data_IF_339099547536
#
_entry.id   IF_339099547536
#
_cell.length_a   1.000
_cell.length_b   1.000
_cell.length_c   1.000
_cell.angle_alpha   90.00
_cell.angle_beta   90.00
_cell.angle_gamma   90.00
#
_symmetry.space_group_name_H-M   'P 1'
#
loop_
_entity.id
_entity.type
_entity.pdbx_description
1 polymer ?
#
# COMPACT_ATOMS: atom_id res chain seq x y z
N UNK A 1 -17.35 11.77 -30.84
CA UNK A 1 -18.54 10.87 -30.23
C UNK A 1 -17.87 9.60 -29.54
N UNK A 2 -17.88 9.67 -28.68
CA UNK A 2 -17.58 8.13 -28.42
C UNK A 2 -18.31 6.59 -28.43
N UNK A 3 -17.59 6.18 -29.07
CA UNK A 3 -19.04 4.64 -29.63
C UNK A 3 -19.40 4.47 -28.54
N UNK A 4 -20.42 4.10 -28.76
CA UNK A 4 -21.11 2.81 -27.29
C UNK A 4 -20.29 1.95 -26.87
N UNK A 5 -19.60 1.93 -26.13
CA UNK A 5 -18.46 0.74 -25.42
C UNK A 5 -19.44 -0.41 -25.70
N UNK A 6 -19.26 -1.71 -26.57
CA UNK A 6 -19.73 -3.11 -26.85
C UNK A 6 -19.82 -3.69 -25.40
N UNK A 7 -20.23 -3.71 -24.38
CA UNK A 7 -19.91 -4.26 -23.05
C UNK A 7 -19.41 -5.80 -23.14
N UNK A 8 -20.73 -6.58 -23.96
CA UNK A 8 -20.54 -8.02 -23.77
C UNK A 8 -19.11 -7.93 -24.37
N UNK A 9 -18.99 -7.50 -25.61
CA UNK A 9 -17.49 -7.80 -27.09
C UNK A 9 -16.53 -7.70 -25.81
N UNK A 10 -16.45 -6.58 -25.36
CA UNK A 10 -15.18 -6.38 -24.06
C UNK A 10 -14.96 -7.43 -23.14
N UNK A 11 -16.00 -7.61 -22.52
CA UNK A 11 -16.52 -8.61 -21.44
C UNK A 11 -15.91 -10.05 -22.44
N UNK A 12 -15.97 -10.53 -23.43
CA UNK A 12 -15.53 -11.81 -23.96
C UNK A 12 -14.14 -11.86 -24.42
N UNK A 13 -13.72 -10.90 -24.44
CA UNK A 13 -12.13 -10.28 -25.57
C UNK A 13 -11.09 -10.24 -24.19
N UNK A 14 -11.63 -10.01 -22.95
CA UNK A 14 -10.80 -9.50 -21.93
C UNK A 14 -10.67 -10.84 -20.62
N UNK A 15 -9.26 -11.40 -20.48
CA UNK A 15 -9.64 -12.15 -19.62
C UNK A 15 -9.13 -11.68 -17.79
N UNK A 16 -8.34 -10.65 -17.74
CA UNK A 16 -8.10 -9.89 -16.75
C UNK A 16 -8.56 -8.33 -16.80
N UNK A 17 -9.02 -8.34 -15.53
CA UNK A 17 -9.54 -6.86 -15.12
C UNK A 17 -9.21 -6.49 -14.09
N UNK A 18 -8.46 -5.26 -14.01
CA UNK A 18 -8.39 -4.59 -12.94
C UNK A 18 -8.50 -3.38 -12.79
N UNK A 19 -9.09 -3.67 -11.35
CA UNK A 19 -9.79 -2.29 -10.67
C UNK A 19 -9.47 -1.15 -9.81
N UNK A 20 -9.39 -0.17 -9.72
CA UNK A 20 -9.11 0.94 -8.79
C UNK A 20 -9.84 0.60 -7.13
N UNK A 21 -9.65 0.78 -6.03
CA UNK A 21 -10.43 0.74 -4.94
C UNK A 21 -10.94 2.09 -4.47
N UNK A 22 -10.47 3.22 -4.59
CA UNK A 22 -11.38 3.75 -3.65
C UNK A 22 -11.97 4.81 -4.65
N UNK A 23 -13.19 5.20 -4.74
CA UNK A 23 -14.22 5.52 -5.09
C UNK A 23 -14.69 4.41 -6.63
N UNK A 24 -14.38 3.02 -6.72
CA UNK A 24 -14.74 2.46 -7.34
C UNK A 24 -15.01 0.96 -7.10
N UNK A 25 -14.77 0.52 -5.96
CA UNK A 25 -15.22 -0.69 -5.39
C UNK A 25 -15.79 -0.05 -4.00
N UNK A 26 -15.54 1.29 -2.86
CA UNK A 26 -16.03 1.56 -2.21
C UNK A 26 -15.68 3.33 -2.26
N UNK A 27 -16.43 3.50 -1.24
CA UNK A 27 -15.87 5.07 -1.05
C UNK A 27 -16.16 5.20 0.89
N UNK A 28 -14.91 5.59 1.27
CA UNK A 28 -14.55 5.36 2.93
C UNK A 28 -15.28 3.57 3.08
N UNK A 29 -15.90 3.42 4.01
CA UNK A 29 -16.82 2.42 4.22
C UNK A 29 -17.24 1.82 3.96
N UNK A 30 -18.55 2.02 2.66
CA UNK A 30 -19.41 1.84 1.97
C UNK A 30 -19.62 1.62 0.53
N UNK A 31 -19.42 -0.03 0.58
CA UNK A 31 -19.81 -0.26 -1.32
C UNK A 31 -20.65 0.42 -2.48
N UNK A 32 -19.56 0.71 -3.48
CA UNK A 32 -20.41 1.46 -4.57
C UNK A 32 -21.66 0.35 -4.69
N UNK A 33 -22.68 1.02 -4.99
CA UNK A 33 -24.12 0.08 -5.68
C UNK A 33 -23.39 -0.50 -6.99
N UNK A 34 -23.47 -2.06 -6.93
CA UNK A 34 -23.25 -3.05 -8.01
C UNK A 34 -22.30 -3.46 -8.20
N UNK A 35 -21.05 -2.76 -6.93
CA UNK A 35 -19.56 -3.70 -7.10
C UNK A 35 -19.65 -5.08 -7.35
N UNK A 36 -20.26 -5.60 -6.31
CA UNK A 36 -20.42 -6.89 -5.74
C UNK A 36 -20.69 -7.49 -6.53
N UNK A 37 -22.11 -7.40 -7.53
CA UNK A 37 -22.41 -8.04 -8.65
C UNK A 37 -21.88 -8.10 -10.08
N UNK A 38 -21.11 -7.07 -9.97
CA UNK A 38 -20.40 -6.88 -11.39
C UNK A 38 -19.02 -8.24 -10.92
N UNK A 39 -18.33 -8.12 -9.48
CA UNK A 39 -17.24 -8.71 -9.52
C UNK A 39 -17.34 -10.49 -9.56
N UNK A 40 -18.80 -10.61 -9.09
CA UNK A 40 -18.90 -11.50 -9.10
C UNK A 40 -19.38 -12.07 -10.34
N UNK A 41 -19.77 -11.55 -11.32
CA UNK A 41 -20.74 -11.85 -12.51
C UNK A 41 -18.97 -12.11 -13.52
N UNK A 42 -18.34 -11.75 -13.36
CA UNK A 42 -16.53 -11.27 -13.88
C UNK A 42 -16.26 -12.78 -13.87
N UNK A 43 -16.34 -13.41 -12.01
CA UNK A 43 -15.78 -14.32 -11.83
C UNK A 43 -16.48 -15.65 -12.06
N UNK A 44 -17.51 -15.97 -12.35
CA UNK A 44 -18.46 -16.73 -12.64
C UNK A 44 -17.79 -16.87 -14.25
N UNK A 45 -17.72 -15.62 -15.11
CA UNK A 45 -17.06 -15.90 -16.35
C UNK A 45 -15.75 -16.56 -16.15
N UNK A 46 -15.21 -16.76 -15.68
CA UNK A 46 -13.89 -17.58 -15.26
C UNK A 46 -12.92 -16.19 -15.77
N UNK A 47 -13.39 -15.00 -15.03
CA UNK A 47 -12.22 -13.83 -15.51
C UNK A 47 -11.32 -13.58 -14.38
N UNK A 48 -9.77 -13.13 -14.40
CA UNK A 48 -9.14 -13.08 -13.32
C UNK A 48 -9.18 -11.25 -13.20
N UNK A 49 -9.25 -11.17 -11.31
CA UNK A 49 -9.84 -10.12 -11.30
C UNK A 49 -8.58 -9.77 -10.45
N UNK A 50 -7.90 -8.18 -10.21
CA UNK A 50 -6.89 -7.81 -9.32
C UNK A 50 -7.21 -6.59 -8.62
N UNK A 51 -6.93 -5.89 -7.95
CA UNK A 51 -7.45 -4.81 -7.24
C UNK A 51 -5.66 -3.95 -7.11
N UNK A 52 -5.78 -2.60 -7.63
CA UNK A 52 -4.94 -1.83 -7.83
C UNK A 52 -5.26 -0.46 -6.63
N UNK A 53 -4.51 -0.20 -5.41
CA UNK A 53 -4.78 0.73 -4.88
C UNK A 53 -3.45 1.43 -4.81
N UNK A 54 -3.48 3.06 -4.93
CA UNK A 54 -2.68 3.89 -4.21
C UNK A 54 -2.57 3.99 -2.55
N UNK A 55 -3.49 3.73 -2.01
CA UNK A 55 -3.14 3.48 -0.86
C UNK A 55 -2.25 2.92 0.17
N UNK A 56 -1.64 3.62 1.30
CA UNK A 56 -0.36 2.48 1.16
C UNK A 56 -0.70 2.38 3.11
N UNK A 57 -1.92 2.52 3.10
CA UNK A 57 -2.36 2.85 4.80
C UNK A 57 -2.36 1.34 5.36
N UNK A 58 -2.70 0.38 4.60
CA UNK A 58 -2.44 -0.95 5.01
C UNK A 58 -1.64 -2.10 4.14
N UNK A 59 -1.68 -3.19 5.09
CA UNK A 59 -0.97 -4.21 3.73
C UNK A 59 -2.14 -4.67 2.43
N UNK A 60 -1.50 -5.69 2.34
CA UNK A 60 -2.50 -6.62 1.47
C UNK A 60 -3.10 -7.58 2.66
N UNK A 61 -3.18 -8.05 3.41
CA UNK A 61 -4.03 -8.48 4.16
C UNK A 61 -4.95 -7.43 5.00
N UNK A 62 -4.58 -6.40 5.39
CA UNK A 62 -5.57 -5.48 5.60
C UNK A 62 -6.33 -4.97 4.38
N UNK A 63 -6.04 -4.64 3.25
CA UNK A 63 -6.90 -4.71 2.43
C UNK A 63 -7.76 -6.17 2.56
N UNK A 64 -7.61 -7.19 2.29
CA UNK A 64 -8.12 -8.17 2.14
C UNK A 64 -9.75 -8.35 3.15
N UNK A 65 -8.70 -7.74 4.47
CA UNK A 65 -9.68 -8.27 5.94
C UNK A 65 -10.84 -6.68 5.48
N UNK A 66 -10.75 -5.94 4.93
CA UNK A 66 -11.62 -4.80 4.24
C UNK A 66 -12.67 -5.68 3.32
N UNK A 67 -12.27 -6.09 2.48
CA UNK A 67 -12.76 -6.53 0.94
C UNK A 67 -13.68 -7.04 1.62
N UNK A 68 -13.34 -8.21 2.79
CA UNK A 68 -14.27 -9.45 3.56
C UNK A 68 -14.97 -9.15 4.09
N UNK A 69 -15.15 -8.02 4.72
CA UNK A 69 -15.90 -7.46 5.60
C UNK A 69 -16.84 -6.09 5.08
N UNK A 70 -16.50 -5.86 4.04
CA UNK A 70 -17.70 -5.18 2.62
C UNK A 70 -18.05 -7.13 1.66
N UNK A 71 -18.36 -7.92 2.70
CA UNK A 71 -18.79 -8.65 1.69
C UNK A 71 -18.40 -9.44 0.05
N UNK A 72 -16.98 -8.88 0.17
CA UNK A 72 -16.25 -9.14 -1.69
C UNK A 72 -15.05 -10.61 -1.02
N UNK A 73 -15.15 -11.41 -1.96
CA UNK A 73 -13.92 -12.44 -1.53
C UNK A 73 -12.77 -12.34 -2.30
N UNK A 74 -11.83 -12.01 -1.77
CA UNK A 74 -10.84 -11.53 -2.59
C UNK A 74 -9.17 -12.51 -2.09
N UNK A 75 -8.46 -12.69 -2.70
CA UNK A 75 -7.20 -13.49 -2.26
C UNK A 75 -6.17 -12.42 -2.16
N UNK A 76 -4.85 -13.06 -1.09
CA UNK A 76 -4.30 -11.38 -0.70
C UNK A 76 -3.33 -11.29 -2.30
N UNK A 77 -3.02 -12.01 -3.19
CA UNK A 77 -2.62 -12.16 -4.29
C UNK A 77 -3.13 -11.63 -5.38
N UNK A 78 -4.50 -11.59 -5.52
CA UNK A 78 -5.07 -10.57 -6.14
C UNK A 78 -5.00 -8.75 -5.99
N UNK A 79 -4.63 -8.83 -4.81
CA UNK A 79 -4.24 -7.35 -4.04
C UNK A 79 -2.81 -6.75 -4.36
N UNK A 80 -2.69 -5.50 -5.28
CA UNK A 80 -1.80 -4.54 -5.33
C UNK A 80 -2.35 -2.80 -5.02
N UNK A 81 -1.35 -3.18 -3.75
CA UNK A 81 -0.98 -1.92 -2.73
C UNK A 81 0.13 -0.82 -3.08
N UNK A 82 0.06 0.07 -2.83
CA UNK A 82 1.50 0.70 -2.57
C UNK A 82 2.56 0.41 -1.96
N UNK A 83 2.00 0.02 -0.72
CA UNK A 83 2.70 -0.25 0.16
C UNK A 83 3.01 -1.61 -0.21
N UNK A 84 2.74 -2.75 -1.01
CA UNK A 84 3.32 -4.16 -1.26
C UNK A 84 3.84 -3.55 -2.27
N UNK A 85 4.21 -2.33 -3.51
CA UNK A 85 4.24 -2.08 -4.50
C UNK A 85 5.99 -1.79 -4.10
N UNK A 86 6.18 -1.38 -2.90
CA UNK A 86 7.39 -0.33 -2.01
C UNK A 86 8.37 -1.73 -1.86
N UNK A 87 7.21 -2.82 -1.01
CA UNK A 87 8.18 -3.79 -0.41
C UNK A 87 8.89 -4.65 -1.56
N UNK A 88 7.51 -4.83 -2.45
CA UNK A 88 8.54 -6.07 -3.98
C UNK A 88 9.61 -5.17 -4.44
N UNK A 89 9.21 -3.91 -4.52
CA UNK A 89 10.70 -3.40 -5.28
C UNK A 89 11.94 -3.07 -4.35
N UNK A 90 11.82 -3.47 -3.10
CA UNK A 90 13.03 -3.04 -2.01
C UNK A 90 13.71 -5.00 -2.25
N UNK A 91 12.68 -5.73 -2.29
CA UNK A 91 12.63 -7.01 -2.24
C UNK A 91 13.61 -7.56 -3.82
N UNK A 92 13.16 -6.56 -4.88
CA UNK A 92 14.04 -7.05 -6.05
C UNK A 92 15.26 -6.34 -6.26
N UNK A 93 15.57 -5.10 -5.74
CA UNK A 93 16.86 -3.87 -5.41
C UNK A 93 17.06 -4.12 -3.94
N UNK A 94 17.67 -5.13 -3.59
CA UNK A 94 17.76 -5.09 -2.11
C UNK A 94 19.02 -4.48 -1.69
N UNK A 95 19.13 -3.67 -0.68
CA UNK A 95 19.70 -2.57 0.23
C UNK A 95 21.34 -3.50 -0.20
N UNK A 96 22.27 -2.48 0.39
CA UNK A 96 23.81 -3.01 0.62
C UNK A 96 23.80 -3.85 2.50
N UNK A 97 24.11 -4.86 2.70
CA UNK A 97 24.22 -5.35 3.84
C UNK A 97 24.63 -4.66 5.31
N UNK A 98 25.23 -3.76 5.01
CA UNK A 98 25.55 -2.37 6.00
C UNK A 98 24.62 -1.62 6.09
N UNK A 99 23.31 -1.18 4.83
CA UNK A 99 22.61 -0.20 5.00
C UNK A 99 21.22 -1.04 4.54
N UNK A 100 20.94 -1.93 5.42
CA UNK A 100 19.97 -3.13 5.07
C UNK A 100 18.47 -2.28 5.66
N UNK A 101 17.94 -1.43 6.93
CA UNK A 101 17.62 -1.09 6.71
C UNK A 101 16.03 -0.05 6.16
N UNK A 102 15.07 -0.07 6.59
CA UNK A 102 14.08 0.89 5.68
C UNK A 102 13.62 2.47 6.99
N UNK A 103 13.60 3.03 6.41
CA UNK A 103 13.08 3.93 7.56
C UNK A 103 11.10 4.71 6.80
N UNK A 104 10.51 4.43 7.64
CA UNK A 104 9.18 4.62 7.18
C UNK A 104 8.39 5.85 7.76
N UNK A 105 8.29 6.80 6.17
CA UNK A 105 7.09 7.79 7.23
C UNK A 105 5.70 7.22 6.53
N UNK A 106 5.33 6.45 7.29
CA UNK A 106 3.75 6.07 6.83
C UNK A 106 3.48 5.22 8.07
N UNK A 107 1.77 5.06 8.05
CA UNK A 107 1.07 3.84 8.22
C UNK A 107 1.71 2.65 8.30
N UNK A 108 0.83 1.84 8.61
CA UNK A 108 1.31 0.59 9.19
C UNK A 108 1.47 -0.74 8.40
N UNK A 109 0.78 0.09 7.12
CA UNK A 109 0.51 -1.11 5.68
C UNK A 109 2.12 -1.15 5.07
N UNK A 110 3.03 0.06 5.22
CA UNK A 110 4.02 -0.16 4.75
C UNK A 110 4.94 -1.22 5.43
N UNK A 111 4.92 -0.91 6.57
CA UNK A 111 5.65 -1.64 7.73
C UNK A 111 5.70 -3.48 7.97
N UNK A 112 4.42 -3.09 7.76
CA UNK A 112 3.58 -4.65 7.41
C UNK A 112 4.11 -5.69 6.58
N UNK A 113 4.51 -4.66 5.17
CA UNK A 113 4.50 -5.24 3.72
C UNK A 113 6.22 -5.76 3.42
N UNK A 114 7.16 -4.79 4.50
CA UNK A 114 8.51 -4.43 4.73
C UNK A 114 8.36 -5.77 5.41
N UNK A 115 8.23 -6.04 6.59
CA UNK A 115 8.68 -7.64 7.25
C UNK A 115 8.14 -8.44 6.57
N UNK A 116 6.82 -8.81 6.10
CA UNK A 116 6.55 -9.64 4.83
C UNK A 116 7.33 -10.05 3.57
N UNK A 117 8.18 -9.07 3.45
CA UNK A 117 9.37 -9.30 2.30
C UNK A 117 10.71 -9.66 2.93
N UNK A 118 10.73 -9.42 4.49
CA UNK A 118 11.81 -9.90 5.09
C UNK A 118 12.93 -8.90 5.10
N UNK A 119 12.30 -7.74 5.46
CA UNK A 119 13.06 -6.28 5.25
C UNK A 119 12.95 -5.70 6.70
N UNK A 120 14.05 -5.33 7.29
CA UNK A 120 13.50 -4.42 8.46
C UNK A 120 13.57 -3.57 8.64
N UNK A 121 12.71 -2.60 9.11
CA UNK A 121 12.20 -1.39 9.23
C UNK A 121 12.00 -0.87 10.48
N UNK A 122 12.05 1.01 10.70
CA UNK A 122 11.82 1.39 11.89
C UNK A 122 11.09 2.79 11.26
N UNK A 123 10.83 3.30 12.30
CA UNK A 123 10.03 4.69 12.14
C UNK A 123 8.50 4.52 12.40
N UNK A 124 7.59 5.05 11.20
CA UNK A 124 6.33 5.18 10.78
C UNK A 124 5.35 5.08 11.90
N UNK A 125 5.02 3.74 12.81
CA UNK A 125 3.58 4.30 14.07
C UNK A 125 4.09 4.72 15.32
N UNK A 126 5.58 3.78 15.36
CA UNK A 126 6.77 4.05 16.53
C UNK A 126 7.48 5.76 16.88
N UNK A 127 7.34 6.46 15.77
CA UNK A 127 7.57 7.79 15.22
C UNK A 127 6.48 8.52 15.70
N UNK A 128 4.91 8.46 16.04
CA UNK A 128 4.02 9.77 15.99
C UNK A 128 4.41 10.63 17.26
N UNK A 129 4.63 10.59 18.24
CA UNK A 129 4.39 10.78 19.27
C UNK A 129 5.84 11.72 19.33
N UNK A 130 7.36 11.68 18.58
CA UNK A 130 8.30 12.03 18.47
C UNK A 130 8.02 13.97 18.21
N UNK A 131 8.95 14.41 18.62
CA UNK A 131 9.09 15.73 18.39
C UNK A 131 10.66 15.96 17.93
N UNK A 132 10.12 16.71 17.22
CA UNK A 132 11.68 17.68 16.21
C UNK A 132 12.56 17.98 17.55
N UNK A 133 14.26 17.82 16.90
CA UNK A 133 15.26 17.99 17.56
C UNK A 133 16.02 19.49 17.34
N UNK A 134 15.74 20.61 18.23
CA UNK A 134 16.04 21.77 17.91
C UNK A 134 17.28 22.76 18.91
N UNK A 135 18.19 23.27 18.54
CA UNK A 135 18.63 24.08 19.19
C UNK A 135 20.19 24.01 18.76
N UNK A 136 21.23 24.97 19.14
CA UNK A 136 22.78 24.83 19.09
C UNK A 136 23.68 23.57 19.48
N UNK A 137 24.16 22.47 18.70
CA UNK A 137 24.39 21.25 19.40
C UNK A 137 23.39 20.02 19.58
N UNK A 138 22.44 20.26 19.06
CA UNK A 138 21.24 19.34 19.23
C UNK A 138 21.28 18.24 17.49
N UNK A 139 21.66 16.83 18.00
CA UNK A 139 21.74 16.27 16.59
C UNK A 139 20.65 14.98 17.17
N UNK A 140 20.16 14.32 15.99
CA UNK A 140 19.00 13.24 15.80
C UNK A 140 19.83 11.75 15.37
N UNK A 141 19.80 11.39 16.29
CA UNK A 141 20.54 10.03 17.07
C UNK A 141 19.83 9.14 16.03
N UNK A 142 20.16 8.53 14.90
CA UNK A 142 19.87 7.77 13.49
C UNK A 142 20.43 7.20 12.94
N UNK A 143 19.71 6.01 12.91
CA UNK A 143 20.83 4.47 13.02
C UNK A 143 21.48 4.29 11.33
N UNK A 144 22.55 4.51 11.58
CA UNK A 144 22.98 4.39 10.11
C UNK A 144 23.28 3.40 9.22
N UNK A 145 22.82 1.90 9.64
CA UNK A 145 21.91 1.13 9.23
C UNK A 145 21.17 1.29 8.32
N UNK A 146 20.24 2.35 8.01
CA UNK A 146 19.26 2.72 7.39
C UNK A 146 19.78 2.88 6.07
N UNK A 147 19.26 2.41 4.65
CA UNK A 147 19.86 2.68 3.60
C UNK A 147 18.44 3.16 2.18
N UNK A 148 17.53 3.21 2.84
CA UNK A 148 16.50 3.92 2.38
C UNK A 148 15.51 4.18 3.47
N UNK A 149 14.67 5.29 2.73
CA UNK A 149 12.88 5.88 3.50
C UNK A 149 12.38 5.34 2.48
N UNK A 150 11.21 5.19 3.03
CA UNK A 150 9.92 4.95 2.45
C UNK A 150 8.69 5.83 2.77
N UNK A 151 8.26 6.71 2.00
CA UNK A 151 6.77 7.55 2.05
C UNK A 151 5.72 7.47 2.03
N UNK A 152 4.67 7.16 2.64
CA UNK A 152 3.30 7.10 2.18
C UNK A 152 2.74 7.57 2.96
N UNK A 153 1.57 7.61 2.44
CA UNK A 153 0.17 8.52 3.63
C UNK A 153 0.33 7.86 4.93
N UNK A 154 0.61 9.23 5.53
CA UNK A 154 1.19 9.31 7.10
C UNK A 154 -0.02 10.22 7.98
N UNK A 155 -0.67 9.79 8.99
CA UNK A 155 -2.33 11.01 9.76
C UNK A 155 -1.67 11.15 10.91
N UNK A 156 -0.36 10.79 11.38
CA UNK A 156 0.39 11.20 12.32
C UNK A 156 2.05 11.75 12.21
N UNK A 157 2.05 12.06 11.20
CA UNK A 157 3.26 13.27 10.08
C UNK A 157 3.90 14.10 11.37
N UNK A 158 5.22 14.03 11.47
CA UNK A 158 5.48 14.94 12.54
C UNK A 158 6.58 15.83 12.09
N UNK A 159 7.33 16.48 11.86
CA UNK A 159 8.73 17.25 12.33
C UNK A 159 9.75 16.41 12.25
N UNK A 160 10.01 15.29 13.31
CA UNK A 160 10.81 14.40 13.83
C UNK A 160 11.21 13.24 12.92
N UNK A 161 9.94 12.78 11.89
CA UNK A 161 9.89 12.13 11.39
C UNK A 161 10.37 12.36 10.02
N UNK A 162 10.09 13.82 9.10
CA UNK A 162 10.73 14.32 8.23
C UNK A 162 12.69 14.56 8.55
N UNK A 163 13.01 15.05 9.81
CA UNK A 163 14.13 15.44 9.77
C UNK A 163 15.12 14.07 9.88
N UNK A 164 14.56 12.53 10.54
CA UNK A 164 15.12 11.77 10.80
C UNK A 164 15.38 11.11 9.40
N UNK A 165 14.35 11.15 8.40
CA UNK A 165 14.11 10.89 6.83
C UNK A 165 15.50 11.61 6.00
N UNK A 166 15.72 12.89 6.49
CA UNK A 166 16.22 13.68 5.80
C UNK A 166 17.86 12.85 6.18
N UNK A 167 18.17 12.53 7.39
CA UNK A 167 19.48 12.16 7.51
C UNK A 167 20.19 10.38 6.93
N UNK A 168 19.42 10.45 6.43
CA UNK A 168 19.55 8.62 6.22
C UNK A 168 19.66 8.84 4.27
#
# INVERSE_FOLDING_TARGET
MIGSLNVPALMDSTDVFIFDCDGVIWKGDTLIPQATAALDTLRQRGKRLFFITNNSTRSREGFRSKFIELGISVAADEIFSSSFAAALYLQQNPLPAHKNKVYVVGQEGISQELELAGIPSLGGAADSDKSQVWGPGAEVDHDSSVGAVVVGMDTCINYYKIQYAQLC
#
